data_IF_917980987252
#
_entry.id   IF_917980987252
#
_cell.length_a   1.000
_cell.length_b   1.000
_cell.length_c   1.000
_cell.angle_alpha   90.00
_cell.angle_beta   90.00
_cell.angle_gamma   90.00
#
_symmetry.space_group_name_H-M   'P 1'
#
loop_
_entity.id
_entity.type
_entity.pdbx_description
1 polymer ?
#
# COMPACT_ATOMS: atom_id res chain seq x y z
N UNK A 1 -4.43 4.50 -22.60
CA UNK A 1 -5.56 4.88 -22.24
C UNK A 1 -4.70 5.34 -20.61
N UNK A 2 -4.71 6.84 -20.15
CA UNK A 2 -4.25 7.34 -19.07
C UNK A 2 -4.82 6.97 -18.25
N UNK A 3 -4.66 6.10 -16.59
CA UNK A 3 -4.84 5.80 -15.91
C UNK A 3 -5.94 6.22 -14.44
N UNK A 4 -6.43 6.52 -13.98
CA UNK A 4 -7.30 7.31 -12.89
C UNK A 4 -6.30 7.12 -11.74
N UNK A 5 -5.08 5.37 -11.62
CA UNK A 5 -4.31 5.61 -10.58
C UNK A 5 -3.38 4.95 -10.91
N UNK A 6 -2.30 5.13 -10.68
CA UNK A 6 -1.08 4.26 -11.10
C UNK A 6 -0.43 3.98 -9.78
N UNK A 7 -0.23 2.58 -9.68
CA UNK A 7 0.48 1.70 -8.60
C UNK A 7 1.92 1.89 -9.15
N UNK A 8 3.10 2.45 -8.36
CA UNK A 8 4.68 1.90 -8.34
C UNK A 8 4.62 1.18 -7.54
N UNK A 9 5.24 -0.03 -7.46
CA UNK A 9 5.96 -1.31 -6.56
C UNK A 9 5.38 -2.34 -7.22
N UNK A 10 6.30 -3.62 -6.36
CA UNK A 10 6.32 -4.86 -7.11
C UNK A 10 5.19 -5.84 -6.19
N UNK A 11 4.36 -6.56 -7.42
CA UNK A 11 3.70 -7.65 -6.67
C UNK A 11 4.68 -8.86 -6.32
N UNK A 12 4.67 -9.46 -5.17
CA UNK A 12 5.30 -10.37 -4.21
C UNK A 12 4.81 -11.93 -4.50
N UNK A 13 5.88 -13.26 -4.53
CA UNK A 13 5.30 -14.02 -4.25
C UNK A 13 5.54 -13.95 -2.62
N UNK A 14 4.70 -14.80 -1.93
CA UNK A 14 4.60 -15.31 -0.84
C UNK A 14 5.10 -16.51 -0.42
N UNK A 15 5.94 -17.12 0.18
CA UNK A 15 6.16 -18.55 0.37
C UNK A 15 5.62 -19.35 1.70
N UNK A 16 4.18 -20.12 1.38
CA UNK A 16 3.57 -20.31 2.11
C UNK A 16 4.17 -21.53 3.24
N UNK A 17 3.67 -21.89 4.50
CA UNK A 17 4.43 -23.46 5.17
C UNK A 17 4.14 -24.55 4.71
N UNK A 18 3.23 -24.82 3.50
CA UNK A 18 2.91 -26.08 2.57
C UNK A 18 4.20 -25.72 1.26
N UNK A 19 4.75 -25.08 1.09
CA UNK A 19 5.76 -24.66 0.03
C UNK A 19 4.89 -24.12 -1.31
N UNK A 20 3.96 -23.80 -1.12
CA UNK A 20 2.53 -23.05 -1.93
C UNK A 20 3.14 -21.78 -2.01
N UNK A 21 3.02 -21.08 -3.63
CA UNK A 21 3.45 -19.63 -3.84
C UNK A 21 2.09 -19.12 -3.47
N UNK A 22 1.86 -17.58 -2.84
CA UNK A 22 0.84 -16.51 -3.27
C UNK A 22 1.33 -15.56 -3.29
N UNK A 23 0.32 -14.69 -4.61
CA UNK A 23 0.50 -13.31 -4.69
C UNK A 23 0.26 -12.79 -3.63
N UNK A 24 1.02 -11.82 -3.39
CA UNK A 24 1.04 -10.24 -2.26
C UNK A 24 1.78 -8.67 -2.87
N UNK A 25 2.17 -8.31 -1.98
CA UNK A 25 2.70 -6.79 -1.62
C UNK A 25 1.74 -5.55 -2.17
N UNK A 26 1.89 -4.86 -1.80
CA UNK A 26 1.16 -3.67 -1.59
C UNK A 26 0.65 -3.16 -3.02
N UNK A 27 1.37 -3.04 -4.18
CA UNK A 27 0.81 -3.96 -5.55
C UNK A 27 -0.81 -4.41 -6.19
N UNK A 28 -0.53 -5.45 -5.09
CA UNK A 28 -1.62 -6.77 -5.74
C UNK A 28 -2.50 -6.09 -4.77
N UNK A 29 -2.60 -5.98 -3.59
CA UNK A 29 -3.96 -5.37 -2.97
C UNK A 29 -4.44 -4.31 -3.25
N UNK A 30 -3.51 -3.14 -3.98
CA UNK A 30 -3.78 -1.47 -4.33
C UNK A 30 -4.92 -1.89 -5.39
N UNK A 31 -4.06 -2.07 -6.52
CA UNK A 31 -4.88 -2.38 -7.48
C UNK A 31 -6.28 -3.26 -7.34
N UNK A 32 -6.19 -4.33 -6.63
CA UNK A 32 -7.70 -5.13 -6.25
C UNK A 32 -8.20 -3.95 -5.91
N UNK A 33 -8.36 -3.36 -4.69
CA UNK A 33 -8.94 -2.29 -4.72
C UNK A 33 -9.51 -1.38 -5.29
N UNK A 34 -8.19 -0.58 -6.23
CA UNK A 34 -9.20 0.36 -7.33
C UNK A 34 -9.99 0.01 -8.46
N UNK A 35 -9.82 -1.15 -8.72
CA UNK A 35 -10.70 -2.16 -9.41
C UNK A 35 -11.68 -1.75 -8.72
N UNK A 36 -12.49 -2.78 -7.63
CA UNK A 36 -13.75 -3.08 -6.94
C UNK A 36 -13.95 -1.47 -6.72
N UNK A 37 -13.60 -0.16 -6.53
CA UNK A 37 -13.65 0.95 -6.21
C UNK A 37 -14.38 1.72 -7.62
N UNK A 38 -14.16 0.67 -9.23
CA UNK A 38 -14.69 1.24 -10.00
C UNK A 38 -13.70 2.54 -11.07
N UNK A 39 -12.47 2.19 -10.58
CA UNK A 39 -11.77 3.07 -11.27
C UNK A 39 -10.55 2.22 -12.26
N UNK A 40 -9.64 2.98 -13.31
CA UNK A 40 -8.90 3.14 -13.77
C UNK A 40 -7.52 2.90 -13.49
N UNK A 41 -7.25 1.63 -12.89
CA UNK A 41 -5.96 1.13 -12.35
C UNK A 41 -4.83 1.06 -13.77
N UNK A 42 -3.64 1.10 -13.10
CA UNK A 42 -2.32 0.71 -13.90
C UNK A 42 -1.34 0.88 -12.72
N UNK A 43 -0.66 -0.84 -13.00
CA UNK A 43 0.74 -0.87 -12.07
C UNK A 43 1.68 -0.89 -13.03
N UNK A 44 2.96 -0.55 -12.39
CA UNK A 44 4.55 -0.74 -12.87
C UNK A 44 4.80 -1.48 -11.95
N UNK A 45 5.46 -2.70 -12.42
CA UNK A 45 6.30 -3.61 -11.16
C UNK A 45 7.06 -4.94 -12.16
N UNK A 46 7.57 -5.46 -11.49
CA UNK A 46 8.19 -6.50 -11.66
C UNK A 46 6.97 -7.72 -12.37
N UNK A 47 7.47 -8.74 -13.08
CA UNK A 47 6.07 -9.91 -13.72
C UNK A 47 6.08 -10.73 -12.32
N UNK A 48 5.24 -10.97 -12.60
CA UNK A 48 4.43 -11.85 -11.19
C UNK A 48 3.36 -12.55 -11.76
N UNK A 49 3.44 -13.66 -10.87
CA UNK A 49 2.31 -14.80 -10.82
C UNK A 49 0.94 -14.46 -10.59
N UNK A 50 0.27 -13.80 -11.46
CA UNK A 50 -1.25 -13.18 -11.41
C UNK A 50 -2.09 -14.71 -11.07
N UNK A 51 -3.11 -14.50 -10.40
CA UNK A 51 -4.24 -15.08 -10.12
C UNK A 51 -5.42 -15.28 -11.96
N UNK A 52 -5.48 -16.72 -11.90
CA UNK A 52 -6.01 -16.80 -13.39
C UNK A 52 -7.30 -15.99 -13.40
N UNK A 53 -7.99 -15.53 -12.69
CA UNK A 53 -9.05 -14.50 -12.53
C UNK A 53 -8.75 -13.17 -12.31
N UNK A 54 -7.26 -12.82 -12.85
CA UNK A 54 -7.16 -11.33 -12.41
C UNK A 54 -7.68 -10.36 -13.57
N UNK A 55 -8.13 -9.43 -13.29
CA UNK A 55 -8.76 -8.42 -14.14
C UNK A 55 -8.26 -7.76 -15.30
N UNK A 56 -9.00 -8.22 -16.52
CA UNK A 56 -8.21 -7.72 -17.73
C UNK A 56 -8.31 -5.98 -17.36
N UNK A 57 -9.31 -5.63 -16.81
CA UNK A 57 -9.37 -3.96 -16.64
C UNK A 57 -7.84 -3.32 -16.01
N UNK A 58 -7.46 -4.16 -15.18
CA UNK A 58 -6.03 -3.89 -14.80
C UNK A 58 -4.97 -3.67 -15.80
N UNK A 59 -4.54 -2.38 -15.99
CA UNK A 59 -3.64 -2.39 -17.04
C UNK A 59 -2.06 -2.43 -16.65
N UNK A 60 -1.01 -3.30 -17.13
CA UNK A 60 0.12 -3.58 -16.14
C UNK A 60 1.04 -3.67 -17.36
N UNK A 61 2.25 -2.91 -16.93
CA UNK A 61 3.84 -2.44 -17.56
C UNK A 61 4.75 -3.26 -16.59
N UNK A 62 5.35 -4.11 -16.95
CA UNK A 62 6.32 -4.97 -16.56
C UNK A 62 7.72 -4.58 -16.80
N UNK A 63 8.71 -4.86 -16.13
CA UNK A 63 9.96 -4.89 -16.67
C UNK A 63 10.41 -6.19 -16.58
N UNK A 64 10.80 -6.85 -17.76
CA UNK A 64 10.93 -8.04 -18.13
C UNK A 64 12.32 -8.76 -17.27
N UNK A 65 13.20 -7.72 -16.95
CA UNK A 65 14.26 -8.52 -16.09
C UNK A 65 14.53 -8.56 -15.31
N UNK A 66 13.24 -8.10 -14.05
CA UNK A 66 13.46 -8.12 -12.97
C UNK A 66 12.32 -9.58 -12.68
N UNK A 67 13.08 -10.49 -11.43
CA UNK A 67 11.59 -11.51 -10.92
C UNK A 67 10.96 -10.39 -10.06
N UNK A 68 10.15 -10.88 -9.29
CA UNK A 68 9.66 -10.57 -8.27
C UNK A 68 9.89 -11.06 -7.00
N UNK A 69 10.00 -10.05 -5.47
CA UNK A 69 10.35 -10.17 -4.51
C UNK A 69 9.65 -11.43 -3.63
N UNK A 70 10.18 -12.14 -3.39
CA UNK A 70 10.69 -13.33 -2.56
C UNK A 70 9.73 -13.43 -1.45
N UNK A 71 8.86 -13.71 -0.48
CA UNK A 71 8.86 -13.42 0.63
C UNK A 71 8.45 -14.63 1.33
N UNK A 72 9.11 -15.39 2.99
CA UNK A 72 8.52 -16.32 3.56
C UNK A 72 8.51 -15.24 4.92
N UNK A 73 7.12 -15.78 5.72
CA UNK A 73 6.98 -15.46 7.25
C UNK A 73 6.94 -16.79 7.89
N UNK A 74 8.26 -16.58 8.94
CA UNK A 74 8.40 -18.02 10.07
C UNK A 74 7.58 -17.46 11.29
N UNK A 75 6.82 -17.88 11.84
CA UNK A 75 6.47 -17.89 13.19
C UNK A 75 7.50 -18.54 13.78
N UNK A 76 7.87 -17.74 14.63
CA UNK A 76 8.74 -18.44 16.16
C UNK A 76 8.02 -18.05 17.54
N UNK A 77 8.65 -18.66 18.26
CA UNK A 77 8.38 -18.72 19.95
C UNK A 77 8.32 -16.84 20.79
N UNK A 78 9.49 -16.27 19.84
CA UNK A 78 9.90 -14.93 19.28
C UNK A 78 9.41 -14.03 19.01
N UNK A 79 8.33 -14.37 18.35
CA UNK A 79 7.61 -13.60 17.09
C UNK A 79 7.49 -14.37 15.64
N UNK A 80 7.06 -13.37 15.00
CA UNK A 80 7.15 -13.56 13.16
C UNK A 80 8.32 -13.09 12.96
N UNK A 81 9.22 -13.65 11.84
CA UNK A 81 10.54 -13.38 11.00
C UNK A 81 10.10 -13.49 10.00
N UNK A 82 10.47 -11.92 9.01
CA UNK A 82 10.32 -12.52 7.63
C UNK A 82 11.48 -12.42 6.77
N UNK A 83 11.29 -13.25 5.92
CA UNK A 83 12.54 -13.48 5.39
C UNK A 83 12.94 -13.37 3.59
N UNK A 84 13.69 -12.44 3.25
CA UNK A 84 13.10 -12.53 1.58
C UNK A 84 14.50 -13.05 0.81
N UNK A 85 13.67 -13.96 -0.07
CA UNK A 85 14.54 -14.55 -0.50
C UNK A 85 15.18 -14.50 -2.32
N UNK A 86 15.20 -13.54 -2.93
CA UNK A 86 15.07 -12.92 -3.91
C UNK A 86 14.34 -10.97 -3.66
N UNK A 87 15.81 -10.43 -4.24
CA UNK A 87 15.18 -9.04 -4.58
C UNK A 87 14.84 -8.75 -5.83
N UNK A 88 14.26 -7.71 -6.24
CA UNK A 88 13.78 -7.51 -8.04
C UNK A 88 14.55 -6.38 -8.48
N UNK A 89 14.92 -5.72 -7.40
CA UNK A 89 15.89 -4.29 -7.49
C UNK A 89 14.67 -3.39 -7.75
N UNK A 90 15.24 -1.69 -8.45
CA UNK A 90 14.94 -0.65 -8.29
C UNK A 90 13.85 -0.44 -10.08
N UNK A 91 13.06 0.16 -9.66
CA UNK A 91 12.34 0.35 -11.31
C UNK A 91 12.99 2.05 -11.60
N UNK A 92 12.75 1.72 -12.51
CA UNK A 92 13.04 3.52 -13.16
C UNK A 92 11.70 4.16 -13.43
N UNK A 93 12.45 5.67 -13.88
CA UNK A 93 10.87 6.28 -14.86
C UNK A 93 10.52 6.27 -16.04
N UNK A 94 11.67 5.36 -16.73
CA UNK A 94 11.77 4.79 -18.19
C UNK A 94 10.76 3.66 -18.24
N UNK A 95 10.48 2.75 -17.15
CA UNK A 95 9.62 1.87 -16.95
C UNK A 95 7.94 1.99 -17.04
N UNK A 96 7.69 3.45 -16.62
CA UNK A 96 6.46 4.39 -16.65
C UNK A 96 6.00 4.47 -18.51
N UNK A 97 4.94 3.73 -19.12
CA UNK A 97 4.62 4.22 -20.00
C UNK A 97 4.14 5.95 -19.85
N UNK A 98 4.82 6.54 -20.77
CA UNK A 98 4.65 8.26 -21.20
C UNK A 98 3.16 8.54 -20.55
N UNK A 99 2.25 8.21 -21.43
CA UNK A 99 1.12 8.70 -21.34
C UNK A 99 0.28 8.04 -19.36
N UNK A 100 1.17 7.29 -19.19
CA UNK A 100 0.08 6.63 -17.05
C UNK A 100 1.00 7.62 -16.46
N UNK A 101 2.18 8.66 -16.30
CA UNK A 101 2.95 9.87 -15.99
C UNK A 101 1.81 11.04 -15.84
N UNK A 102 0.42 10.77 -16.13
CA UNK A 102 -0.49 11.80 -16.38
C UNK A 102 -1.70 11.73 -15.22
N UNK A 103 -1.56 10.23 -14.69
CA UNK A 103 -2.35 9.52 -13.72
C UNK A 103 -2.84 10.74 -12.69
N UNK A 104 -4.48 10.76 -12.92
CA UNK A 104 -4.73 11.69 -11.07
C UNK A 104 -4.24 11.41 -9.93
N UNK A 105 -4.08 10.26 -9.86
CA UNK A 105 -3.08 9.49 -8.65
C UNK A 105 -2.38 8.62 -8.77
N UNK A 106 -0.78 9.01 -7.92
CA UNK A 106 0.08 8.22 -7.87
C UNK A 106 0.49 7.45 -6.71
N UNK A 107 0.36 6.40 -6.50
CA UNK A 107 0.84 5.66 -5.01
C UNK A 107 2.14 5.14 -5.16
N UNK A 108 3.10 5.84 -4.79
CA UNK A 108 4.90 4.95 -4.20
C UNK A 108 4.43 3.86 -3.45
N UNK A 109 4.12 2.08 -3.29
CA UNK A 109 4.06 1.69 -2.27
C UNK A 109 5.11 0.31 -2.34
N UNK A 110 6.50 1.02 -1.90
CA UNK A 110 7.92 0.37 -2.10
C UNK A 110 7.46 -0.84 -0.82
N UNK A 111 7.85 -2.48 -1.09
CA UNK A 111 7.93 -3.25 -0.33
C UNK A 111 9.00 -3.95 -0.46
N UNK A 112 9.82 -4.04 -1.08
CA UNK A 112 11.41 -3.87 -0.66
C UNK A 112 12.65 -3.07 -1.23
N UNK A 113 12.14 -2.01 -1.12
CA UNK A 113 12.90 -0.35 -1.55
C UNK A 113 12.83 -0.10 -2.75
N UNK A 114 12.22 -1.02 -3.80
CA UNK A 114 12.01 -1.30 -5.20
C UNK A 114 11.64 0.56 -5.80
N UNK A 115 10.60 1.07 -5.36
CA UNK A 115 10.44 2.63 -5.53
C UNK A 115 11.72 3.33 -5.06
N UNK A 116 12.20 4.30 -5.82
CA UNK A 116 13.21 5.21 -5.64
C UNK A 116 12.03 6.11 -4.79
N UNK A 117 12.61 6.96 -3.81
CA UNK A 117 12.54 8.13 -3.15
C UNK A 117 12.49 9.54 -4.02
N UNK A 118 13.26 9.19 -4.78
CA UNK A 118 12.77 10.47 -5.92
C UNK A 118 11.84 10.94 -7.06
N UNK A 119 10.87 9.47 -6.77
CA UNK A 119 9.99 9.61 -7.48
C UNK A 119 8.68 10.37 -6.94
N UNK A 120 9.15 10.71 -5.62
CA UNK A 120 8.05 11.59 -5.12
C UNK A 120 8.38 12.94 -5.68
N UNK A 121 9.10 13.39 -6.77
CA UNK A 121 9.42 14.39 -7.67
C UNK A 121 8.87 14.20 -8.99
N UNK A 122 8.17 13.35 -9.22
CA UNK A 122 8.44 12.92 -10.72
C UNK A 122 6.85 13.11 -11.27
N UNK A 123 5.87 13.34 -10.48
CA UNK A 123 4.61 13.65 -10.25
C UNK A 123 3.82 15.40 -9.86
N UNK A 124 4.28 15.90 -10.10
CA UNK A 124 3.87 16.91 -9.86
C UNK A 124 2.40 17.81 -9.59
N UNK A 125 1.66 16.95 -11.17
CA UNK A 125 0.15 17.00 -11.05
C UNK A 125 -0.64 16.09 -10.15
N UNK A 126 0.14 14.91 -9.79
CA UNK A 126 -1.02 13.99 -9.19
C UNK A 126 -1.05 14.07 -7.79
N UNK A 127 -2.32 13.75 -7.37
CA UNK A 127 -2.49 13.63 -5.69
C UNK A 127 -1.66 12.15 -5.52
N UNK A 128 -0.21 12.89 -4.60
CA UNK A 128 0.68 11.63 -4.72
C UNK A 128 0.65 11.07 -3.13
N UNK A 129 0.10 9.61 -2.98
CA UNK A 129 -0.17 8.64 -1.87
C UNK A 129 1.60 7.91 -1.23
N UNK A 130 1.59 8.12 -0.56
CA UNK A 130 3.35 6.92 -0.31
C UNK A 130 2.31 5.50 0.91
N UNK A 131 2.85 4.24 1.02
CA UNK A 131 2.60 3.54 1.84
C UNK A 131 4.52 3.49 2.05
N UNK A 132 5.07 3.18 2.70
CA UNK A 132 6.79 3.93 2.82
C UNK A 132 7.31 2.30 3.70
N UNK A 133 6.29 1.44 3.58
CA UNK A 133 6.97 -0.47 4.10
C UNK A 133 8.20 -0.62 3.97
N UNK A 134 8.59 -0.74 2.53
CA UNK A 134 10.00 -1.22 1.89
C UNK A 134 11.04 0.09 2.23
N UNK A 135 10.70 1.60 2.25
CA UNK A 135 11.84 2.39 2.67
C UNK A 135 12.28 1.99 4.18
N UNK A 136 11.25 1.28 4.85
CA UNK A 136 11.82 0.84 6.23
C UNK A 136 11.97 -0.65 6.83
N UNK A 137 12.60 -0.90 5.74
CA UNK A 137 13.32 -2.40 5.73
C UNK A 137 14.30 -2.27 5.12
N UNK A 138 15.61 -3.04 5.64
CA UNK A 138 16.96 -3.59 5.19
C UNK A 138 16.99 -5.00 5.32
N UNK A 139 18.10 -5.29 4.49
CA UNK A 139 18.50 -6.89 4.86
C UNK A 139 19.71 -6.79 4.23
N UNK A 140 20.73 -8.06 4.36
CA UNK A 140 22.21 -8.66 3.79
C UNK A 140 22.00 -9.75 2.81
N UNK A 141 22.64 -10.33 2.63
CA UNK A 141 22.87 -11.45 2.03
C UNK A 141 21.66 -12.09 1.79
N UNK A 142 21.04 -12.48 0.56
CA UNK A 142 20.17 -13.10 0.60
C UNK A 142 20.33 -14.68 0.24
N UNK A 143 19.50 -15.95 0.19
CA UNK A 143 18.17 -15.12 1.80
C UNK A 143 18.72 -14.64 2.39
N UNK A 144 18.01 -14.13 3.33
CA UNK A 144 17.97 -13.68 4.97
C UNK A 144 17.04 -12.84 5.21
N UNK A 145 17.40 -12.66 6.31
CA UNK A 145 15.89 -11.93 7.31
C UNK A 145 15.69 -10.31 7.02
N UNK A 146 14.69 -9.99 7.02
CA UNK A 146 14.49 -8.11 7.03
C UNK A 146 14.76 -8.11 8.16
N UNK A 147 15.57 -6.76 8.57
CA UNK A 147 14.92 -6.02 10.04
C UNK A 147 14.62 -4.17 9.74
N UNK A 148 14.23 -3.96 10.71
CA UNK A 148 13.49 -2.85 10.42
C UNK A 148 14.57 -1.95 10.76
N UNK A 149 14.66 -0.79 9.61
CA UNK A 149 15.22 0.50 9.77
C UNK A 149 14.18 1.80 9.49
N UNK A 150 14.32 3.14 10.31
CA UNK A 150 13.90 4.06 10.83
C UNK A 150 13.56 5.03 9.43
N UNK A 151 12.80 4.80 8.36
CA UNK A 151 13.12 6.11 7.29
C UNK A 151 13.19 7.36 7.65
N UNK A 152 13.65 7.79 7.14
CA UNK A 152 14.53 9.56 7.99
C UNK A 152 14.39 10.34 7.08
N UNK A 153 13.47 10.76 5.80
CA UNK A 153 13.49 11.23 4.81
C UNK A 153 13.31 12.89 5.48
N UNK A 154 14.35 13.49 4.19
CA UNK A 154 14.23 14.88 4.33
C UNK A 154 12.78 15.81 4.35
N UNK A 155 12.89 16.85 5.19
CA UNK A 155 11.30 17.29 5.03
C UNK A 155 11.09 17.93 3.92
N UNK A 156 11.74 18.79 3.17
CA UNK A 156 11.00 18.92 1.98
C UNK A 156 10.33 17.87 0.81
N UNK A 157 10.89 16.62 0.68
CA UNK A 157 10.61 15.17 0.76
C UNK A 157 8.96 14.89 1.07
N UNK A 158 9.03 15.08 2.43
CA UNK A 158 7.40 14.82 2.91
C UNK A 158 6.17 15.88 2.79
N UNK A 159 6.90 17.08 2.52
CA UNK A 159 5.86 18.00 1.93
C UNK A 159 5.51 18.36 1.01
N UNK A 160 6.21 17.30 -0.20
CA UNK A 160 5.85 16.65 -1.87
C UNK A 160 4.63 15.48 -1.70
N UNK A 161 4.42 14.61 -0.39
CA UNK A 161 3.82 13.79 -0.15
C UNK A 161 2.06 14.26 0.71
N UNK A 162 0.99 13.88 -0.27
CA UNK A 162 0.27 14.68 -0.10
C UNK A 162 -0.99 13.36 1.03
N UNK A 163 -0.71 12.17 0.77
CA UNK A 163 -0.50 11.63 2.04
C UNK A 163 -0.02 10.28 2.24
N UNK A 164 0.13 10.13 3.30
CA UNK A 164 1.76 8.93 4.06
C UNK A 164 0.45 8.27 4.78
N UNK A 165 0.43 7.05 4.34
CA UNK A 165 0.03 5.80 5.00
C UNK A 165 0.92 4.47 5.28
N UNK A 166 0.76 3.92 7.09
CA UNK A 166 1.66 3.80 7.43
C UNK A 166 0.78 2.92 8.73
N UNK A 167 1.43 1.74 9.01
CA UNK A 167 0.82 1.04 10.32
C UNK A 167 1.54 1.18 11.37
N UNK A 168 1.11 0.94 12.42
CA UNK A 168 1.76 1.15 14.35
C UNK A 168 2.58 0.13 14.01
N UNK A 169 2.55 -1.38 12.91
CA UNK A 169 3.77 -1.99 13.01
C UNK A 169 4.99 -2.10 12.02
N UNK A 170 4.44 -0.90 11.22
CA UNK A 170 5.71 -0.52 10.12
C UNK A 170 6.72 0.22 10.69
N UNK A 171 6.20 1.23 11.90
CA UNK A 171 7.44 1.81 13.22
C UNK A 171 7.40 0.76 14.09
N UNK A 172 7.22 0.11 14.56
CA UNK A 172 7.29 -0.87 15.81
C UNK A 172 6.94 -0.19 16.85
N UNK A 173 5.86 0.30 16.82
CA UNK A 173 5.30 1.34 17.41
C UNK A 173 5.77 1.97 18.42
N UNK A 174 6.80 3.35 17.29
CA UNK A 174 6.95 4.22 17.64
C UNK A 174 6.58 5.66 17.17
N UNK A 175 5.21 6.08 17.26
CA UNK A 175 4.81 7.09 17.21
C UNK A 175 5.34 8.17 17.52
N UNK A 176 6.38 8.60 18.08
CA UNK A 176 7.21 10.08 18.25
C UNK A 176 7.57 9.69 16.79
N UNK A 177 8.18 9.08 15.64
CA UNK A 177 8.44 9.05 14.68
C UNK A 177 7.44 9.33 13.99
N UNK A 178 6.30 8.77 13.60
CA UNK A 178 5.24 9.28 13.11
C UNK A 178 4.54 10.77 13.17
N UNK A 179 4.71 11.05 14.22
CA UNK A 179 4.38 12.74 14.70
C UNK A 179 5.48 13.50 13.83
N UNK A 180 6.99 13.08 13.77
CA UNK A 180 8.14 13.89 12.90
C UNK A 180 7.49 13.87 11.64
N UNK A 181 6.89 12.80 11.10
CA UNK A 181 6.55 13.06 9.76
C UNK A 181 5.19 13.85 9.60
N UNK A 182 4.09 13.44 10.34
CA UNK A 182 3.30 14.64 10.36
C UNK A 182 3.10 16.22 10.76
N UNK A 183 4.55 16.25 10.63
CA UNK A 183 5.07 18.14 10.58
C UNK A 183 5.38 18.20 9.28
N UNK A 184 5.43 17.77 8.47
CA UNK A 184 6.05 18.44 7.12
C UNK A 184 4.92 17.91 6.11
N UNK A 185 4.06 16.42 6.28
CA UNK A 185 3.23 15.82 5.56
C UNK A 185 2.10 15.90 5.85
N UNK A 186 1.08 16.93 5.07
CA UNK A 186 -0.08 17.39 5.43
C UNK A 186 -1.25 16.58 5.95
N UNK A 187 -1.48 15.26 5.49
CA UNK A 187 -1.88 13.80 5.70
C UNK A 187 -1.21 12.72 6.01
N UNK A 188 -1.08 12.26 7.27
CA UNK A 188 -0.79 11.08 7.93
C UNK A 188 -1.53 10.11 8.34
N UNK A 189 -2.12 9.14 7.93
CA UNK A 189 -3.19 7.76 8.12
C UNK A 189 -2.02 7.13 8.77
N UNK A 190 -2.15 6.70 10.69
CA UNK A 190 -1.61 5.38 11.12
C UNK A 190 -2.39 4.35 11.40
N UNK A 191 -2.38 3.57 10.85
CA UNK A 191 -3.01 1.95 10.76
C UNK A 191 -3.32 1.56 12.18
N UNK A 192 -4.14 1.21 12.84
CA UNK A 192 -3.92 0.48 14.05
C UNK A 192 -4.68 -0.95 14.08
N UNK A 193 -5.08 -1.87 13.03
CA UNK A 193 -5.80 -2.71 13.35
C UNK A 193 -7.35 -2.84 13.10
N UNK A 194 -8.09 -3.20 14.37
CA UNK A 194 -9.48 -3.82 15.10
C UNK A 194 -8.96 -2.22 16.03
N UNK A 195 -8.39 -1.23 16.44
CA UNK A 195 -8.59 0.08 16.71
C UNK A 195 -9.09 1.05 15.66
N UNK A 196 -8.79 1.04 14.26
CA UNK A 196 -9.28 2.07 13.72
C UNK A 196 -7.91 2.36 13.10
N UNK A 197 -7.59 4.05 12.88
CA UNK A 197 -6.59 4.63 12.98
C UNK A 197 -6.63 5.98 13.34
N UNK A 198 -5.17 6.66 13.53
CA UNK A 198 -5.11 7.76 13.92
C UNK A 198 -4.78 8.93 12.33
N UNK A 199 -5.62 9.98 12.21
CA UNK A 199 -5.11 10.13 10.80
C UNK A 199 -5.00 12.02 11.57
N UNK A 200 -3.32 11.78 11.34
CA UNK A 200 -2.83 13.49 11.35
C UNK A 200 -3.00 14.34 10.11
N UNK A 201 -3.79 15.03 10.18
CA UNK A 201 -4.21 16.26 9.60
C UNK A 201 -3.35 17.78 9.77
N UNK A 202 -2.71 18.21 9.30
CA UNK A 202 -1.70 19.45 9.75
C UNK A 202 -1.39 19.26 10.95
N UNK A 203 -0.88 18.04 11.58
CA UNK A 203 -0.28 17.56 12.73
C UNK A 203 -1.03 17.47 13.80
N UNK A 204 -2.25 17.60 13.49
CA UNK A 204 -3.16 17.28 14.58
C UNK A 204 -4.34 16.01 14.44
N UNK A 205 -3.18 15.08 15.37
CA UNK A 205 -4.25 13.76 15.28
C UNK A 205 -5.78 13.80 15.74
N UNK A 206 -6.51 12.92 14.68
CA UNK A 206 -7.96 12.89 14.85
C UNK A 206 -8.75 10.97 14.85
N UNK A 207 -8.74 10.60 16.02
CA UNK A 207 -9.40 9.15 15.87
C UNK A 207 -10.46 8.57 14.62
N UNK A 208 -10.08 7.68 13.81
CA UNK A 208 -11.08 6.94 12.88
C UNK A 208 -10.91 5.82 13.55
N UNK A 209 -12.66 5.46 13.32
CA UNK A 209 -13.09 4.43 14.11
C UNK A 209 -13.18 3.08 13.24
N UNK A 210 -12.75 1.79 13.60
CA UNK A 210 -13.22 0.54 12.88
C UNK A 210 -14.70 0.40 12.54
N UNK A 211 -14.48 0.15 11.15
CA UNK A 211 -15.95 -0.75 11.52
C UNK A 211 -16.28 -2.05 11.91
N UNK A 212 -17.15 -2.77 12.45
CA UNK A 212 -17.30 -4.29 12.99
C UNK A 212 -16.60 -5.28 11.69
N UNK A 213 -16.07 -6.22 12.37
CA UNK A 213 -15.76 -7.04 11.44
C UNK A 213 -15.27 -8.20 11.65
N UNK A 214 -15.86 -9.66 11.13
CA UNK A 214 -15.15 -10.82 11.95
C UNK A 214 -13.97 -10.98 10.98
N UNK A 215 -12.82 -10.79 11.99
CA UNK A 215 -11.28 -10.72 11.07
C UNK A 215 -11.17 -12.45 10.47
N UNK A 216 -10.92 -13.08 9.27
CA UNK A 216 -10.27 -13.51 8.64
C UNK A 216 -8.86 -14.14 8.13
N UNK A 217 -8.42 -12.98 7.36
CA UNK A 217 -7.25 -12.95 7.19
C UNK A 217 -7.14 -11.16 7.20
N UNK A 218 -6.45 -10.83 7.88
CA UNK A 218 -6.05 -9.31 8.12
C UNK A 218 -4.10 -9.03 6.90
N UNK A 219 -4.06 -9.81 6.28
CA UNK A 219 -3.05 -9.41 5.33
C UNK A 219 -3.53 -8.09 4.24
N UNK A 220 -3.02 -7.54 4.00
CA UNK A 220 -3.23 -6.45 2.97
C UNK A 220 -4.11 -5.46 3.54
N UNK A 221 -4.50 -5.40 4.53
CA UNK A 221 -5.66 -4.80 5.09
C UNK A 221 -5.15 -3.16 5.24
N UNK A 222 -3.98 -2.87 5.50
CA UNK A 222 -2.92 -1.82 5.12
C UNK A 222 -3.11 -1.23 3.46
N UNK A 223 -2.97 -2.04 3.11
CA UNK A 223 -2.66 -1.13 1.46
C UNK A 223 -4.19 -1.33 0.61
N UNK A 224 -4.96 -1.79 1.32
CA UNK A 224 -6.47 -1.76 0.47
C UNK A 224 -6.85 -0.38 1.60
N UNK A 225 -7.02 -0.14 2.92
CA UNK A 225 -6.77 1.12 3.30
C UNK A 225 -6.10 2.53 2.36
N UNK A 226 -5.19 1.81 2.11
CA UNK A 226 -4.56 3.08 1.39
C UNK A 226 -5.20 3.59 0.24
N UNK A 227 -4.86 2.38 -0.43
CA UNK A 227 -5.54 2.71 -1.59
C UNK A 227 -7.49 3.49 -1.94
N UNK A 228 -8.03 2.74 -1.40
CA UNK A 228 -9.01 2.99 -1.00
C UNK A 228 -9.36 4.59 -0.10
N UNK A 229 -8.32 5.35 0.77
CA UNK A 229 -8.22 6.13 1.33
C UNK A 229 -7.39 7.46 -0.27
N UNK A 230 -6.67 6.97 -0.54
CA UNK A 230 -6.50 8.13 -2.25
C UNK A 230 -7.43 7.99 -2.69
N UNK A 231 -8.19 6.79 -3.30
CA UNK A 231 -9.11 7.12 -4.37
C UNK A 231 -10.60 8.37 -3.69
N UNK A 232 -10.36 7.90 -2.22
CA UNK A 232 -11.94 8.79 -2.32
C UNK A 232 -11.79 10.37 -1.84
N UNK A 233 -10.43 10.22 -1.19
CA UNK A 233 -9.62 11.63 -1.30
C UNK A 233 -9.84 12.31 -2.19
N UNK A 234 -9.47 11.62 -3.39
CA UNK A 234 -9.06 12.56 -4.88
C UNK A 234 -10.73 12.56 -4.88
N UNK A 235 -11.84 11.83 -4.75
CA UNK A 235 -13.31 11.95 -5.10
C UNK A 235 -14.06 13.36 -3.80
N UNK A 236 -13.70 13.55 -3.12
CA UNK A 236 -14.40 14.49 -2.16
C UNK A 236 -13.45 15.61 -1.50
N UNK A 237 -12.00 15.70 -1.72
CA UNK A 237 -11.47 16.56 -1.33
C UNK A 237 -11.11 16.61 0.25
N UNK A 238 -12.41 16.04 1.29
CA UNK A 238 -12.55 15.57 2.58
C UNK A 238 -11.38 14.19 2.97
N UNK A 239 -10.60 14.65 4.20
CA UNK A 239 -9.85 13.67 4.50
C UNK A 239 -10.31 12.90 5.51
N UNK A 240 -11.58 13.35 6.54
CA UNK A 240 -12.10 12.73 7.05
C UNK A 240 -13.25 11.66 6.25
N UNK A 241 -14.57 12.07 5.02
CA UNK A 241 -14.50 10.90 4.79
C UNK A 241 -13.96 10.12 3.80
N UNK A 242 -12.49 10.86 3.68
CA UNK A 242 -11.84 9.72 2.77
C UNK A 242 -11.46 8.15 4.04
N UNK A 243 -10.88 8.84 5.02
CA UNK A 243 -10.49 8.08 5.98
C UNK A 243 -11.54 6.94 6.59
N UNK A 244 -12.44 7.82 7.04
CA UNK A 244 -14.01 6.42 7.25
C UNK A 244 -14.30 5.68 6.14
N UNK A 245 -14.59 6.10 4.58
CA UNK A 245 -14.46 5.27 3.67
C UNK A 245 -13.36 3.95 3.67
N UNK A 246 -12.10 4.76 4.20
CA UNK A 246 -11.12 3.91 4.11
C UNK A 246 -11.32 2.49 4.86
N UNK A 247 -11.45 3.33 6.39
CA UNK A 247 -11.53 2.09 7.13
C UNK A 247 -12.55 1.04 6.91
N UNK A 248 -13.78 1.37 6.39
CA UNK A 248 -14.98 0.70 5.87
C UNK A 248 -14.71 -0.57 4.97
N UNK A 249 -13.95 0.10 3.91
CA UNK A 249 -13.46 -0.94 2.96
C UNK A 249 -12.48 -2.11 3.15
N UNK A 250 -11.55 -1.42 4.49
CA UNK A 250 -10.54 -2.76 4.71
C UNK A 250 -11.13 -3.37 5.84
N UNK A 251 -12.10 -3.10 6.72
CA UNK A 251 -12.89 -3.84 7.67
C UNK A 251 -13.90 -4.74 6.50
N UNK A 252 -14.15 -4.30 5.17
CA UNK A 252 -14.30 -5.39 4.79
C UNK A 252 -13.74 -6.67 4.27
N UNK A 253 -12.29 -5.90 3.21
CA UNK A 253 -11.15 -6.78 2.99
C UNK A 253 -11.09 -8.34 4.15
N UNK A 254 -10.88 -7.75 5.26
CA UNK A 254 -9.95 -8.82 6.47
C UNK A 254 -11.55 -9.94 6.37
N UNK A 255 -12.49 -9.97 6.41
CA UNK A 255 -13.71 -10.99 6.60
C UNK A 255 -13.10 -11.88 5.31
N UNK A 256 -12.64 -11.94 4.65
CA UNK A 256 -12.34 -13.21 3.58
C UNK A 256 -10.47 -13.58 3.39
N UNK A 257 -10.22 -14.23 2.58
CA UNK A 257 -8.96 -14.91 2.06
C UNK A 257 -8.25 -13.96 1.08
N UNK A 258 -6.99 -13.35 1.16
CA UNK A 258 -6.44 -12.45 -0.42
C UNK A 258 -7.40 -11.48 -0.48
N UNK A 259 -7.17 -11.43 -1.93
CA UNK A 259 -8.13 -10.01 -2.06
C UNK A 259 -9.92 -10.71 -2.49
N UNK A 260 -10.11 -11.69 -1.79
CA UNK A 260 -11.19 -12.22 -2.56
C UNK A 260 -12.53 -11.31 -1.98
N UNK A 261 -12.05 -10.80 -0.69
CA UNK A 261 -13.18 -10.22 0.35
C UNK A 261 -13.40 -9.11 0.33
N UNK A 262 -12.48 -7.98 -0.50
CA UNK A 262 -12.67 -6.75 -1.00
C UNK A 262 -13.77 -6.37 -1.15
N UNK A 263 -14.38 -5.10 -0.99
CA UNK A 263 -16.05 -5.31 -0.72
C UNK A 263 -15.74 -4.26 -2.44
N UNK A 264 -16.96 -4.14 -3.00
CA UNK A 264 -17.35 -3.03 -4.38
C UNK A 264 -18.08 -2.02 -3.64
N UNK A 265 -17.80 -1.02 -4.32
CA UNK A 265 -18.02 0.73 -4.21
C UNK A 265 -19.69 0.18 -3.82
N UNK A 266 -20.93 -0.89 -4.40
CA UNK A 266 -22.01 -0.79 -4.12
C UNK A 266 -21.91 -1.25 -2.60
N UNK A 267 -21.30 -2.44 -2.32
CA UNK A 267 -21.05 -3.11 -0.94
C UNK A 267 -20.62 -1.50 0.23
N UNK A 268 -20.06 -1.13 -0.11
CA UNK A 268 -19.46 -0.40 1.00
C UNK A 268 -20.45 1.03 1.11
N UNK A 269 -20.65 1.15 0.20
CA UNK A 269 -22.20 2.33 0.06
C UNK A 269 -23.27 1.62 1.21
N UNK A 270 -23.80 0.02 1.03
CA UNK A 270 -24.89 -0.36 1.94
C UNK A 270 -24.45 -0.45 2.95
N UNK A 271 -23.19 -0.71 3.50
CA UNK A 271 -22.41 -1.04 4.90
C UNK A 271 -22.50 0.15 5.44
N UNK A 272 -22.28 1.65 4.63
CA UNK A 272 -21.88 2.72 5.60
C UNK A 272 -23.64 3.58 5.76
N UNK A 273 -24.93 2.76 5.17
CA UNK A 273 -25.79 3.25 5.54
C UNK A 273 -26.41 2.73 6.92
N UNK A 274 -25.83 1.50 7.34
CA UNK A 274 -26.29 1.08 8.76
C UNK A 274 -25.09 1.38 9.71
#
# INVERSE_FOLDING_TARGET
>A
MIPDYLMLGHFTRDLLPDGTIAPGGTAFYAARTVDRLDRRVAVVSAPADLPADWPESIQLAFRPELSPPTFENRYTPQGRVQILHTDSGALALDDIPTEWRNAGIVHLGPIAAETPESFVHAFPQALLGVTPQGWMRAWGQLPGPISYQPWQPAPELLRRIDALVLSIEDVHGDEALVKSYARYCPLVALTRSAQGATLFLNSVPHHIPAFPAEERDPTGAGDVFAAALLVRLRESGDPFEAANFAACVAAGSVQGRGVSAIPTRAEIEQRRIV
#
